data_IF_062446474025
#
_entry.id   IF_062446474025
#
_cell.length_a   1.000
_cell.length_b   1.000
_cell.length_c   1.000
_cell.angle_alpha   90.00
_cell.angle_beta   90.00
_cell.angle_gamma   90.00
#
_symmetry.space_group_name_H-M   'P 1'
#
loop_
_entity.id
_entity.type
_entity.pdbx_description
1 polymer ?
#
# COMPACT_ATOMS: atom_id res chain seq x y z
N UNK A 1 3.28 -22.09 6.01
CA UNK A 1 4.58 -21.51 5.57
C UNK A 1 4.65 -20.07 5.88
N UNK A 2 5.87 -19.94 6.56
CA UNK A 2 6.08 -18.40 7.29
C UNK A 2 6.21 -17.54 5.74
N UNK A 3 5.85 -16.91 4.98
CA UNK A 3 6.10 -15.98 4.13
C UNK A 3 6.60 -14.35 4.75
N UNK A 4 7.46 -13.61 4.09
CA UNK A 4 8.50 -12.66 4.79
C UNK A 4 8.07 -11.73 3.61
N UNK A 5 7.92 -10.77 4.42
CA UNK A 5 7.37 -9.38 3.45
C UNK A 5 8.53 -8.30 3.69
N UNK A 6 8.94 -7.11 2.66
CA UNK A 6 9.30 -5.87 3.07
C UNK A 6 8.30 -4.86 2.90
N UNK A 7 7.88 -4.09 3.87
CA UNK A 7 7.24 -3.20 3.91
C UNK A 7 7.77 -2.01 3.45
N UNK A 8 7.35 -1.10 2.46
CA UNK A 8 7.48 0.08 1.76
C UNK A 8 6.80 0.99 1.56
N UNK A 9 6.95 2.02 2.49
CA UNK A 9 6.34 3.52 1.95
C UNK A 9 6.49 4.15 1.18
N UNK A 10 5.60 4.17 -0.20
CA UNK A 10 5.84 5.31 -0.89
C UNK A 10 4.85 6.42 -1.09
N UNK A 11 5.47 7.86 -1.27
CA UNK A 11 4.47 8.81 -0.95
C UNK A 11 4.33 9.52 -2.33
N UNK A 12 3.48 9.72 -3.46
CA UNK A 12 2.86 10.57 -3.91
C UNK A 12 2.19 12.15 -3.77
N UNK A 13 3.08 12.95 -4.55
CA UNK A 13 2.40 14.51 -3.73
C UNK A 13 2.19 14.72 -4.65
N UNK A 14 0.25 14.98 -4.28
CA UNK A 14 -0.58 15.82 -5.22
C UNK A 14 -0.93 17.30 -5.42
N UNK A 15 -1.61 18.06 -6.08
CA UNK A 15 -2.15 19.46 -5.74
C UNK A 15 -3.29 19.25 -4.68
N UNK A 16 -2.86 20.01 -3.26
CA UNK A 16 -3.64 20.13 -2.23
C UNK A 16 -3.81 18.80 -1.47
N UNK A 17 -3.13 17.97 -1.72
CA UNK A 17 -3.36 16.67 -1.00
C UNK A 17 -1.58 15.60 -0.91
N UNK A 18 -1.45 14.41 -0.30
CA UNK A 18 -0.29 13.64 -0.76
C UNK A 18 -1.29 12.13 -0.53
N UNK A 19 -0.91 10.98 -0.88
CA UNK A 19 -0.94 9.45 -1.17
C UNK A 19 -0.26 8.98 -0.74
N UNK A 20 -0.12 8.14 0.84
CA UNK A 20 1.15 7.07 0.79
C UNK A 20 0.51 5.68 0.38
N UNK A 21 1.27 5.03 -0.51
CA UNK A 21 1.26 3.43 -0.60
C UNK A 21 1.99 2.51 -0.26
N UNK A 22 1.17 1.67 0.74
CA UNK A 22 1.61 0.92 1.53
C UNK A 22 1.95 -0.42 0.74
N UNK A 23 3.05 -0.31 0.00
CA UNK A 23 3.62 -1.41 -0.60
C UNK A 23 4.45 -3.05 0.32
N UNK A 24 4.18 -4.01 -0.83
CA UNK A 24 5.25 -5.18 0.14
C UNK A 24 5.89 -5.54 -1.05
N UNK A 25 7.17 -5.59 -0.34
CA UNK A 25 8.19 -6.80 -1.62
C UNK A 25 8.34 -7.88 -0.74
N UNK A 26 7.70 -9.26 -1.63
CA UNK A 26 7.92 -10.59 -1.34
C UNK A 26 9.28 -11.09 -1.70
N UNK A 27 9.60 -11.52 -0.60
CA UNK A 27 11.16 -11.85 -0.07
C UNK A 27 11.59 -12.96 -1.11
N UNK A 28 10.11 -13.73 -1.39
CA UNK A 28 11.86 -14.75 -2.29
C UNK A 28 10.85 -15.26 -3.75
N UNK A 29 9.66 -14.13 -4.19
CA UNK A 29 9.81 -13.87 -5.65
C UNK A 29 10.32 -12.35 -5.85
N UNK A 30 11.35 -11.40 -4.93
CA UNK A 30 11.28 -10.18 -5.22
C UNK A 30 10.62 -9.11 -5.76
N UNK A 31 9.12 -9.93 -6.01
CA UNK A 31 7.79 -9.08 -6.63
C UNK A 31 7.80 -7.89 -5.53
N UNK A 32 6.50 -7.07 -6.35
CA UNK A 32 5.84 -6.05 -5.37
C UNK A 32 4.62 -6.07 -5.64
N UNK A 33 3.46 -5.46 -4.42
CA UNK A 33 2.13 -5.20 -4.44
C UNK A 33 1.84 -4.13 -3.94
N UNK A 34 0.56 -3.73 -3.85
CA UNK A 34 0.15 -2.79 -3.08
C UNK A 34 -0.60 -3.35 -2.01
N UNK A 35 -0.94 -3.15 -0.98
CA UNK A 35 -1.49 -3.72 0.11
C UNK A 35 -3.20 -2.41 0.37
N UNK A 36 -2.40 -1.44 1.03
CA UNK A 36 -3.60 0.10 0.37
C UNK A 36 -2.93 1.51 0.25
N UNK A 37 -3.88 1.90 -0.34
CA UNK A 37 -3.39 3.85 -0.11
C UNK A 37 -3.90 4.98 0.86
N UNK A 38 -3.42 5.25 1.44
CA UNK A 38 -4.05 6.53 2.39
C UNK A 38 -3.76 7.71 1.32
N UNK A 39 -5.11 9.05 1.76
CA UNK A 39 -4.92 10.57 1.07
C UNK A 39 -5.60 11.22 2.40
N UNK A 40 -4.21 11.88 2.30
CA UNK A 40 -3.57 12.91 3.16
C UNK A 40 -4.23 14.16 2.70
N UNK A 41 -5.22 14.50 2.72
CA UNK A 41 -5.46 16.59 2.49
C UNK A 41 -4.90 17.74 3.61
N UNK A 42 -4.45 18.30 2.70
CA UNK A 42 -4.03 19.53 3.51
C UNK A 42 -4.98 20.10 4.82
N UNK A 43 -6.57 20.12 4.50
CA UNK A 43 -7.32 20.32 5.70
C UNK A 43 -7.45 20.05 6.68
N UNK A 44 -6.77 18.38 6.59
CA UNK A 44 -7.53 17.13 7.30
C UNK A 44 -5.87 17.34 8.56
N UNK A 45 -6.06 17.68 9.63
CA UNK A 45 -4.54 17.47 10.56
C UNK A 45 -4.61 16.63 11.27
N UNK A 46 -3.71 15.31 11.13
CA UNK A 46 -3.44 14.79 12.15
C UNK A 46 -4.07 13.59 12.66
N UNK A 47 -5.49 13.30 12.71
CA UNK A 47 -6.19 11.85 12.98
C UNK A 47 -5.85 11.05 12.06
N UNK A 48 -5.63 10.90 10.74
CA UNK A 48 -5.71 9.74 9.67
C UNK A 48 -4.49 8.93 10.04
N UNK A 49 -3.19 9.00 10.51
CA UNK A 49 -2.48 8.38 10.31
C UNK A 49 -2.52 6.87 11.09
N UNK A 50 -3.02 7.01 12.66
CA UNK A 50 -3.43 5.80 13.42
C UNK A 50 -4.49 4.35 12.82
N UNK A 51 -5.12 5.56 12.37
CA UNK A 51 -6.34 4.68 11.65
C UNK A 51 -5.78 3.63 11.32
N UNK A 52 -4.91 4.64 9.87
CA UNK A 52 -4.34 3.78 8.83
C UNK A 52 -3.57 3.02 8.89
N UNK A 53 -2.66 2.84 9.97
CA UNK A 53 -1.90 1.57 10.63
C UNK A 53 -2.31 0.33 11.29
N UNK A 54 -3.71 0.56 12.20
CA UNK A 54 -4.49 -0.40 12.55
C UNK A 54 -5.08 -1.03 11.06
N UNK A 55 -5.25 -0.21 10.09
CA UNK A 55 -6.12 -1.05 9.04
C UNK A 55 -5.15 -1.70 8.11
N UNK A 56 -4.06 -1.27 7.98
CA UNK A 56 -3.02 -2.31 7.47
C UNK A 56 -2.22 -3.22 8.14
N UNK A 57 -2.38 -3.46 9.72
CA UNK A 57 -2.50 -4.36 9.83
C UNK A 57 -3.11 -5.65 10.06
N UNK A 58 -4.59 -5.03 10.34
CA UNK A 58 -5.71 -6.00 9.99
C UNK A 58 -6.06 -6.34 8.77
N UNK A 59 -5.65 -5.88 7.39
CA UNK A 59 -5.39 -6.42 6.38
C UNK A 59 -4.25 -7.53 6.28
N UNK A 60 -3.54 -6.94 6.42
CA UNK A 60 -2.33 -8.35 6.60
C UNK A 60 -2.55 -9.18 7.26
N UNK A 61 -3.30 -9.02 8.43
CA UNK A 61 -3.54 -10.65 9.52
C UNK A 61 -4.68 -11.44 8.68
N UNK A 62 -6.08 -10.65 7.90
CA UNK A 62 -7.07 -11.30 7.55
C UNK A 62 -7.00 -12.06 6.18
N UNK A 63 -6.13 -11.83 5.20
CA UNK A 63 -5.76 -12.18 3.98
C UNK A 63 -4.35 -11.77 3.70
N UNK A 64 -3.68 -13.40 3.66
CA UNK A 64 -2.19 -13.40 2.98
C UNK A 64 -2.11 -12.60 2.62
N UNK A 65 -1.03 -11.57 2.16
CA UNK A 65 -0.92 -10.52 1.22
C UNK A 65 -0.18 -11.49 -0.36
N UNK A 66 0.05 -13.01 -0.67
CA UNK A 66 0.26 -13.15 -1.50
C UNK A 66 -1.49 -13.36 -1.94
N UNK A 67 -2.39 -13.54 -1.43
CA UNK A 67 -4.04 -14.20 -2.17
C UNK A 67 -4.47 -12.33 -2.48
N UNK A 68 -4.09 -11.57 -1.52
CA UNK A 68 -4.98 -10.23 -1.60
C UNK A 68 -4.50 -9.28 -2.87
N UNK A 69 -2.79 -9.01 -2.46
CA UNK A 69 -2.20 -8.69 -3.41
C UNK A 69 -2.05 -9.08 -5.12
N UNK A 70 -2.07 -8.02 -6.25
CA UNK A 70 -1.48 -7.94 -7.41
C UNK A 70 -0.19 -7.93 -7.48
N UNK A 71 0.87 -8.93 -8.28
CA UNK A 71 2.23 -9.04 -8.03
C UNK A 71 2.89 -8.30 -9.39
N UNK A 72 4.07 -7.70 -8.62
CA UNK A 72 4.43 -6.90 -10.38
C UNK A 72 5.99 -7.15 -10.04
N UNK A 73 7.23 -6.47 -11.23
CA UNK A 73 8.35 -6.98 -11.06
C UNK A 73 8.73 -5.37 -10.46
N UNK A 74 7.98 -4.09 -10.43
CA UNK A 74 8.60 -2.79 -9.94
C UNK A 74 7.69 -2.60 -9.04
N UNK A 75 8.02 -1.28 -8.49
CA UNK A 75 6.79 -0.64 -7.39
C UNK A 75 6.01 0.32 -8.45
N UNK A 76 6.23 0.87 -9.18
CA UNK A 76 5.43 1.51 -10.63
C UNK A 76 4.72 1.31 -11.07
N UNK A 77 5.15 -0.09 -12.01
CA UNK A 77 3.96 -0.85 -11.95
C UNK A 77 2.74 -1.75 -10.90
N UNK A 78 3.35 -1.74 -10.05
CA UNK A 78 2.23 -2.16 -8.35
C UNK A 78 1.18 -0.90 -8.15
N UNK A 79 2.05 0.38 -8.12
CA UNK A 79 1.16 1.74 -8.29
C UNK A 79 0.15 1.91 -8.83
N UNK A 80 0.85 1.86 -10.36
CA UNK A 80 -0.21 2.18 -11.68
C UNK A 80 -1.66 1.26 -11.96
N UNK A 81 -0.82 -0.30 -11.36
CA UNK A 81 -2.62 -1.36 -11.29
C UNK A 81 -3.36 -1.01 -10.48
N UNK A 82 -2.75 -0.34 -9.42
CA UNK A 82 -3.74 0.15 -7.82
C UNK A 82 -4.09 1.17 -7.99
N UNK A 83 -3.85 2.03 -8.30
CA UNK A 83 -4.57 3.37 -8.79
C UNK A 83 -5.72 3.04 -10.34
N UNK A 84 -5.26 2.31 -11.23
CA UNK A 84 -6.35 1.82 -12.36
C UNK A 84 -7.40 1.25 -11.99
N UNK A 85 -7.44 0.85 -10.41
CA UNK A 85 -8.38 -0.17 -9.67
C UNK A 85 -9.34 0.58 -8.55
N UNK A 86 -8.49 1.87 -8.46
CA UNK A 86 -8.88 1.96 -7.01
C UNK A 86 -9.21 3.85 -7.47
N UNK A 87 -8.40 4.34 -8.17
CA UNK A 87 -9.05 5.70 -8.23
C UNK A 87 -10.70 5.71 -9.08
N UNK A 88 -11.18 6.34 -8.35
CA UNK A 88 -12.81 6.54 -8.76
C UNK A 88 -13.30 7.75 -8.06
#
# INVERSE_FOLDING_TARGET
MSDTYLELSVWRRMDGFAIRYRCLQCLDTQKYGVQSSDYYYARDKGAQTWASDAQFVELFLDTSPAERCTWFVSLSEAIEAHDATFDR
#
